data_IF_973053847912
#
_entry.id   IF_973053847912
#
_cell.length_a   1.000
_cell.length_b   1.000
_cell.length_c   1.000
_cell.angle_alpha   90.00
_cell.angle_beta   90.00
_cell.angle_gamma   90.00
#
_symmetry.space_group_name_H-M   'P 1'
#
loop_
_entity.id
_entity.type
_entity.pdbx_description
1 polymer ?
#
# COMPACT_ATOMS: atom_id res chain seq x y z
N UNK A 1 17.86 3.96 18.99
CA UNK A 1 17.67 5.20 18.22
C UNK A 1 17.27 6.51 18.84
N UNK A 2 17.42 7.54 18.42
CA UNK A 2 16.70 8.77 18.76
C UNK A 2 15.74 8.88 18.15
N UNK A 3 14.31 9.71 18.50
CA UNK A 3 13.37 9.93 17.30
C UNK A 3 13.54 10.86 16.16
N UNK A 4 14.48 11.27 16.29
CA UNK A 4 14.48 11.96 15.28
C UNK A 4 15.63 11.43 13.95
N UNK A 5 16.46 10.56 14.71
CA UNK A 5 17.24 9.56 13.61
C UNK A 5 16.13 8.67 13.50
N UNK A 6 15.52 8.01 13.86
CA UNK A 6 14.34 7.12 13.04
C UNK A 6 13.40 7.93 12.19
N UNK A 7 13.26 9.13 12.45
CA UNK A 7 12.02 10.02 11.86
C UNK A 7 13.11 10.48 10.03
N UNK A 8 14.12 10.72 10.28
CA UNK A 8 15.23 11.07 9.17
C UNK A 8 15.61 9.72 8.34
N UNK A 9 15.59 8.57 8.86
CA UNK A 9 16.02 7.29 8.12
C UNK A 9 15.10 7.00 7.46
N UNK A 10 13.49 7.00 7.90
CA UNK A 10 11.89 7.07 7.17
C UNK A 10 11.92 7.73 6.27
N UNK A 11 12.55 9.07 6.89
CA UNK A 11 12.19 9.97 5.37
C UNK A 11 12.70 9.64 4.42
N UNK A 12 14.33 9.66 5.04
CA UNK A 12 15.21 9.17 3.39
C UNK A 12 14.85 7.81 2.73
N UNK A 13 14.53 7.24 3.30
CA UNK A 13 13.95 5.54 2.77
C UNK A 13 12.93 6.00 2.18
N UNK A 14 11.60 6.48 2.44
CA UNK A 14 10.61 6.67 1.97
C UNK A 14 10.45 7.05 1.02
N UNK A 15 11.50 8.60 0.91
CA UNK A 15 11.76 9.31 -0.39
C UNK A 15 12.56 8.88 -1.49
N UNK A 16 13.60 7.73 -1.17
CA UNK A 16 14.25 7.14 -1.95
C UNK A 16 13.48 6.16 -3.14
N UNK A 17 12.22 5.35 -2.30
CA UNK A 17 11.24 4.84 -2.53
C UNK A 17 10.47 5.28 -3.77
N UNK A 18 10.14 6.72 -3.29
CA UNK A 18 8.82 7.17 -3.90
C UNK A 18 9.91 7.95 -5.30
N UNK A 19 10.76 8.21 -5.01
CA UNK A 19 11.70 8.82 -6.04
C UNK A 19 11.97 7.96 -7.28
N UNK A 20 11.89 6.50 -6.90
CA UNK A 20 12.12 5.20 -8.09
C UNK A 20 10.81 4.25 -8.35
N UNK A 21 10.12 4.76 -7.64
CA UNK A 21 8.02 4.43 -8.35
C UNK A 21 8.31 5.25 -9.38
N UNK A 22 8.47 6.52 -8.86
CA UNK A 22 8.15 7.21 -9.51
C UNK A 22 8.14 7.62 -11.05
N UNK A 23 9.82 7.59 -10.98
CA UNK A 23 10.73 7.25 -11.99
C UNK A 23 10.08 6.36 -13.23
N UNK A 24 9.87 4.89 -12.50
CA UNK A 24 9.38 3.88 -12.97
C UNK A 24 8.06 3.59 -13.63
N UNK A 25 7.10 4.56 -12.99
CA UNK A 25 5.89 4.76 -13.60
C UNK A 25 6.05 6.11 -14.39
N UNK A 26 6.66 6.65 -14.80
CA UNK A 26 7.00 7.71 -15.85
C UNK A 26 7.62 7.36 -16.83
N UNK A 27 8.71 6.37 -16.67
CA UNK A 27 9.40 5.66 -18.03
C UNK A 27 8.23 4.39 -18.51
N UNK A 28 7.68 3.74 -18.09
CA UNK A 28 6.87 2.81 -18.31
C UNK A 28 5.54 3.32 -18.92
N UNK A 29 4.99 5.10 -18.63
CA UNK A 29 4.33 5.64 -19.14
C UNK A 29 4.76 6.00 -20.48
N UNK A 30 5.63 6.37 -20.87
CA UNK A 30 6.38 6.98 -21.93
C UNK A 30 6.59 5.67 -23.06
N UNK A 31 6.82 4.42 -22.13
CA UNK A 31 6.47 3.06 -23.22
C UNK A 31 5.40 3.08 -23.67
N UNK A 32 4.49 2.90 -23.05
CA UNK A 32 2.95 2.80 -23.32
C UNK A 32 2.35 3.82 -23.75
N UNK A 33 2.85 4.71 -23.69
CA UNK A 33 1.85 6.52 -24.21
C UNK A 33 1.27 5.89 -25.42
N UNK A 34 1.52 5.23 -26.38
CA UNK A 34 0.47 4.56 -27.81
C UNK A 34 -0.75 3.33 -27.35
N UNK A 35 -0.66 2.85 -26.28
CA UNK A 35 -1.73 2.36 -26.26
C UNK A 35 -2.46 2.59 -26.13
N UNK A 36 -4.19 1.33 -26.14
CA UNK A 36 -5.57 2.09 -25.95
C UNK A 36 -5.61 2.47 -24.85
N UNK A 37 -6.23 3.81 -24.31
CA UNK A 37 -7.19 3.92 -23.27
C UNK A 37 -7.37 2.73 -22.02
N UNK A 38 -6.81 2.90 -20.93
CA UNK A 38 -7.00 2.31 -20.17
C UNK A 38 -8.52 2.35 -19.11
N UNK A 39 -9.54 1.05 -19.38
CA UNK A 39 -10.70 1.53 -18.23
C UNK A 39 -10.74 0.36 -17.61
N UNK A 40 -11.52 0.72 -16.59
CA UNK A 40 -11.35 -0.61 -15.16
C UNK A 40 -12.49 -1.71 -15.56
N UNK A 41 -12.21 -2.95 -16.10
CA UNK A 41 -13.09 -3.93 -16.21
C UNK A 41 -13.85 -4.06 -15.26
N UNK A 42 -14.76 -3.42 -15.75
CA UNK A 42 -16.28 -3.66 -15.12
C UNK A 42 -17.66 -4.73 -15.95
N UNK A 43 -18.35 -5.31 -14.93
CA UNK A 43 -18.15 -4.89 -13.93
C UNK A 43 -17.66 -6.34 -13.36
N UNK A 44 -16.86 -6.02 -11.98
CA UNK A 44 -16.08 -6.59 -11.08
C UNK A 44 -16.96 -7.95 -10.14
N UNK A 45 -16.62 -9.27 -9.96
CA UNK A 45 -17.47 -10.36 -9.11
C UNK A 45 -17.51 -9.88 -8.10
N UNK A 46 -18.74 -10.01 -7.47
CA UNK A 46 -19.71 -9.41 -6.10
C UNK A 46 -18.36 -9.82 -4.70
N UNK A 47 -18.15 -10.76 -5.25
CA UNK A 47 -16.83 -11.50 -3.39
C UNK A 47 -16.10 -10.44 -3.70
N UNK A 48 -15.31 -9.99 -5.19
CA UNK A 48 -14.30 -9.65 -5.07
C UNK A 48 -14.34 -7.94 -4.88
N UNK A 49 -15.51 -7.31 -4.68
CA UNK A 49 -15.61 -6.16 -4.01
C UNK A 49 -16.12 -5.95 -2.87
N UNK A 50 -16.56 -6.96 -2.08
CA UNK A 50 -16.68 -6.99 -0.03
C UNK A 50 -15.37 -7.49 -0.17
N UNK A 51 -14.29 -8.42 -0.97
CA UNK A 51 -13.16 -8.35 -0.48
C UNK A 51 -12.00 -7.19 -0.47
N UNK A 52 -12.21 -6.62 -1.24
CA UNK A 52 -11.48 -5.26 -1.58
C UNK A 52 -12.17 -4.28 -0.60
N UNK A 53 -13.39 -3.99 -0.46
CA UNK A 53 -13.94 -2.94 0.67
C UNK A 53 -13.69 -3.25 1.71
N UNK A 54 -13.49 -4.89 2.19
CA UNK A 54 -12.86 -5.15 3.67
C UNK A 54 -11.62 -4.96 3.67
N UNK A 55 -10.56 -5.07 3.18
CA UNK A 55 -9.23 -5.00 3.04
C UNK A 55 -8.87 -3.23 2.96
N UNK A 56 -9.93 -2.44 2.53
CA UNK A 56 -9.43 -0.82 2.53
C UNK A 56 -10.15 -0.41 4.41
N UNK A 57 -11.12 -1.17 4.76
CA UNK A 57 -11.67 -0.36 6.08
C UNK A 57 -10.68 -1.06 7.04
N UNK A 58 -10.32 -2.82 6.94
CA UNK A 58 -9.36 -3.09 7.72
C UNK A 58 -7.83 -2.46 7.53
N UNK A 59 -7.40 -2.56 6.60
CA UNK A 59 -5.83 -1.78 6.03
C UNK A 59 -6.16 -0.19 6.30
N UNK A 60 -6.82 0.82 6.25
CA UNK A 60 -7.29 2.08 6.55
C UNK A 60 -7.00 2.45 8.15
N UNK A 61 -8.61 2.47 8.71
CA UNK A 61 -9.14 2.62 9.53
C UNK A 61 -9.24 2.15 10.71
N UNK A 62 -8.86 1.13 10.73
CA UNK A 62 -8.04 0.14 11.62
C UNK A 62 -6.72 0.57 12.32
N UNK A 63 -5.79 0.99 11.43
CA UNK A 63 -4.25 1.58 11.94
C UNK A 63 -4.88 3.08 12.42
N UNK A 64 -5.76 3.99 11.55
CA UNK A 64 -5.92 4.79 11.88
C UNK A 64 -6.47 5.30 13.32
N UNK A 65 -7.40 4.21 13.73
CA UNK A 65 -7.63 4.35 15.00
C UNK A 65 -6.55 3.98 16.29
N UNK A 66 -6.01 2.85 16.07
CA UNK A 66 -4.44 2.82 17.16
C UNK A 66 -3.68 4.22 16.59
N UNK A 67 -3.26 4.51 15.74
CA UNK A 67 -2.45 5.59 15.51
C UNK A 67 -2.76 6.90 16.67
N UNK A 68 -4.55 7.31 16.62
CA UNK A 68 -5.16 7.89 16.98
C UNK A 68 -4.72 8.14 18.74
N UNK A 69 -5.10 7.09 19.19
CA UNK A 69 -4.90 6.33 20.46
C UNK A 69 -3.89 5.98 20.55
N UNK A 70 -2.81 5.86 20.69
CA UNK A 70 -1.45 5.30 20.49
C UNK A 70 -0.64 6.87 20.81
N UNK A 71 -0.92 7.01 19.23
CA UNK A 71 0.20 8.08 19.23
C UNK A 71 0.01 9.33 19.46
N UNK A 72 -1.46 10.07 19.53
CA UNK A 72 -1.99 10.98 20.31
C UNK A 72 -2.56 11.64 21.34
N UNK A 73 -3.46 10.59 21.31
CA UNK A 73 -3.98 10.57 22.99
C UNK A 73 -2.96 9.80 24.20
N UNK A 74 -2.47 8.94 23.49
CA UNK A 74 -1.15 7.81 24.62
C UNK A 74 0.44 9.00 24.41
N UNK A 75 0.55 9.53 23.54
CA UNK A 75 1.36 10.52 23.29
C UNK A 75 2.94 9.73 22.89
N UNK A 76 2.57 8.47 22.34
CA UNK A 76 3.51 7.71 22.17
C UNK A 76 4.18 8.06 20.49
N UNK A 77 5.24 8.51 20.48
CA UNK A 77 5.93 8.87 19.56
C UNK A 77 6.32 8.56 18.69
N UNK A 78 6.79 7.18 18.76
CA UNK A 78 7.17 6.09 18.05
C UNK A 78 6.25 5.08 16.64
N UNK A 79 5.26 5.07 18.32
CA UNK A 79 3.71 4.36 17.15
C UNK A 79 3.56 5.44 16.01
N UNK A 80 3.33 7.01 16.72
CA UNK A 80 2.67 8.10 16.11
C UNK A 80 3.68 8.17 14.15
N UNK A 81 5.37 7.78 14.73
CA UNK A 81 5.86 7.76 13.18
C UNK A 81 5.85 6.91 12.76
N UNK A 82 5.87 5.55 12.97
CA UNK A 82 5.70 4.52 12.48
C UNK A 82 4.35 4.17 11.59
N UNK A 83 3.11 4.47 11.88
CA UNK A 83 2.15 4.60 11.37
C UNK A 83 1.75 5.95 10.46
N UNK A 84 2.04 7.06 10.87
CA UNK A 84 2.50 8.10 10.25
C UNK A 84 3.22 7.86 8.65
N UNK A 85 4.36 7.70 8.43
CA UNK A 85 4.93 7.16 7.63
C UNK A 85 4.44 5.88 6.45
N UNK A 86 3.78 5.26 7.22
CA UNK A 86 2.73 4.29 6.61
C UNK A 86 1.16 5.30 6.01
N UNK A 87 0.99 6.12 6.65
CA UNK A 87 -0.32 6.81 6.12
C UNK A 87 0.33 7.70 5.04
N UNK A 88 1.50 8.35 5.26
CA UNK A 88 2.16 9.05 4.14
C UNK A 88 2.27 8.40 2.72
N UNK A 89 3.26 7.10 2.56
CA UNK A 89 3.53 6.27 1.50
C UNK A 89 1.81 5.63 0.74
N UNK A 90 0.66 5.02 1.60
CA UNK A 90 -0.48 5.34 1.22
C UNK A 90 -1.23 6.07 0.75
N UNK A 91 -1.03 7.06 0.73
CA UNK A 91 -1.68 8.65 0.40
C UNK A 91 -1.06 8.67 -0.93
N UNK A 92 0.39 8.50 -0.91
CA UNK A 92 1.25 8.36 -2.19
C UNK A 92 0.90 7.48 -3.06
N UNK A 93 0.99 6.14 -3.10
CA UNK A 93 -0.14 5.23 -3.59
C UNK A 93 -1.45 5.79 -4.27
N UNK A 94 -2.35 6.38 -3.40
CA UNK A 94 -3.90 6.62 -3.46
C UNK A 94 -3.53 7.66 -4.97
N UNK A 95 -2.59 8.56 -4.78
CA UNK A 95 -2.55 10.01 -5.37
C UNK A 95 -1.78 9.01 -7.14
N UNK A 96 -0.53 8.34 -6.75
CA UNK A 96 -0.23 7.65 -8.32
C UNK A 96 -1.44 6.74 -9.41
N UNK A 97 -2.43 6.19 -8.46
CA UNK A 97 -3.03 5.14 -8.82
C UNK A 97 -4.42 6.18 -9.51
N UNK A 98 -4.60 7.18 -8.87
CA UNK A 98 -5.49 8.23 -9.56
C UNK A 98 -5.18 8.82 -10.45
N UNK A 99 -3.89 9.25 -10.41
CA UNK A 99 -3.36 9.80 -11.42
C UNK A 99 -3.12 9.03 -13.13
N UNK A 100 -2.53 7.60 -12.63
CA UNK A 100 -2.64 6.76 -13.53
C UNK A 100 -3.47 6.21 -13.83
N UNK A 101 -4.92 5.80 -13.46
CA UNK A 101 -6.13 5.79 -14.17
C UNK A 101 -7.06 7.25 -14.79
N UNK A 102 -7.10 7.83 -14.03
CA UNK A 102 -7.61 9.22 -15.14
C UNK A 102 -7.24 10.28 -15.63
N UNK A 103 -5.60 10.41 -14.88
CA UNK A 103 -5.62 11.68 -16.04
C UNK A 103 -4.13 10.77 -17.23
N UNK A 104 -3.70 9.86 -16.96
CA UNK A 104 -3.15 9.22 -17.66
C UNK A 104 -3.76 8.36 -18.69
N UNK A 105 -4.49 7.36 -17.70
CA UNK A 105 -5.70 6.75 -18.61
C UNK A 105 -4.71 5.24 -18.92
N UNK A 106 -3.74 4.88 -18.55
CA UNK A 106 -3.11 4.16 -18.73
C UNK A 106 -3.09 2.46 -18.56
N UNK A 107 -2.40 1.36 -18.95
CA UNK A 107 -2.14 0.13 -18.28
C UNK A 107 -1.16 0.67 -17.16
N UNK A 108 -0.28 1.42 -17.17
CA UNK A 108 0.45 1.49 -15.74
C UNK A 108 -0.33 1.46 -14.38
N UNK A 109 -1.34 1.98 -14.93
CA UNK A 109 -2.34 1.96 -13.35
C UNK A 109 -2.05 1.02 -12.87
N UNK A 110 -2.60 -0.35 -13.55
CA UNK A 110 -2.29 -1.94 -12.96
C UNK A 110 -0.84 -1.95 -12.28
N UNK A 111 -0.17 -1.69 -12.36
CA UNK A 111 1.48 -1.40 -12.00
C UNK A 111 1.77 -0.86 -10.51
N UNK A 112 0.91 0.45 -10.45
CA UNK A 112 1.01 0.89 -9.61
C UNK A 112 0.73 0.35 -8.19
N UNK A 113 -0.50 -0.08 -7.91
CA UNK A 113 -0.43 -1.22 -6.68
C UNK A 113 0.90 -2.11 -6.36
N UNK A 114 1.29 -2.76 -7.23
CA UNK A 114 2.13 -3.85 -7.68
C UNK A 114 3.58 -3.59 -7.31
N UNK A 115 3.71 -2.22 -6.92
CA UNK A 115 5.33 -1.43 -6.54
C UNK A 115 5.05 -1.10 -5.27
N UNK A 116 3.90 -0.49 -4.78
CA UNK A 116 3.69 0.31 -3.92
C UNK A 116 3.37 -0.87 -2.27
N UNK A 117 3.22 -2.15 -3.09
CA UNK A 117 2.54 -3.12 -2.00
C UNK A 117 3.23 -3.95 -1.68
N UNK A 118 4.62 -4.39 -1.65
CA UNK A 118 5.72 -4.89 -1.97
C UNK A 118 6.77 -4.28 -0.88
N UNK A 119 6.35 -2.66 -1.36
CA UNK A 119 7.10 -1.85 -0.20
C UNK A 119 6.09 -1.60 1.16
N UNK A 120 4.99 -1.96 1.20
CA UNK A 120 4.28 -1.52 2.41
C UNK A 120 4.26 -2.80 3.30
N UNK A 121 5.01 -3.80 2.39
CA UNK A 121 5.37 -5.19 3.06
C UNK A 121 6.61 -5.06 4.36
N UNK A 122 7.77 -4.23 3.29
CA UNK A 122 8.73 -3.91 4.41
C UNK A 122 8.33 -2.87 5.09
N UNK A 123 8.09 -1.55 5.23
CA UNK A 123 7.71 -0.69 6.06
C UNK A 123 6.73 -1.31 7.47
N UNK A 124 5.85 -2.04 7.40
CA UNK A 124 5.43 -2.89 8.08
C UNK A 124 5.91 -3.68 9.06
N UNK A 125 7.06 -4.59 8.19
CA UNK A 125 7.86 -5.18 9.29
C UNK A 125 8.95 -4.12 9.77
N UNK A 126 9.49 -3.33 9.02
CA UNK A 126 10.53 -1.99 9.72
C UNK A 126 9.56 -1.69 10.69
N UNK A 127 8.73 -1.53 10.88
CA UNK A 127 7.83 -0.88 12.02
C UNK A 127 7.66 -1.58 13.12
N UNK A 128 7.81 -3.25 12.49
CA UNK A 128 8.12 -3.77 13.95
C UNK A 128 9.29 -4.01 14.64
N UNK A 129 10.02 -3.97 13.77
CA UNK A 129 11.88 -3.92 14.10
C UNK A 129 12.16 -2.45 14.69
N UNK A 130 11.28 -1.29 14.25
CA UNK A 130 11.59 -0.09 15.25
C UNK A 130 10.75 -0.32 16.66
N UNK A 131 9.58 -0.55 16.84
CA UNK A 131 8.48 -0.91 17.97
C UNK A 131 9.38 -2.20 18.93
N UNK A 132 10.60 -2.88 18.32
CA UNK A 132 11.19 -4.02 19.34
C UNK A 132 10.45 -4.41 19.67
N UNK A 133 10.80 -5.29 20.76
CA UNK A 133 9.86 -6.71 22.00
C UNK A 133 9.28 -6.32 23.09
N UNK A 134 9.05 -4.43 23.54
CA UNK A 134 8.73 -4.32 24.27
C UNK A 134 7.25 -4.66 24.74
N UNK A 135 6.83 -5.04 25.96
CA UNK A 135 5.63 -5.28 26.11
C UNK A 135 4.31 -4.19 26.20
N UNK A 136 4.76 -3.01 26.17
CA UNK A 136 4.27 -1.43 26.32
C UNK A 136 3.45 -1.74 24.37
N UNK A 137 3.99 -2.29 23.42
CA UNK A 137 3.92 -2.31 22.53
C UNK A 137 2.85 -3.56 21.78
N UNK A 138 3.15 -4.34 22.46
CA UNK A 138 2.27 -5.36 22.28
C UNK A 138 1.27 -5.51 20.67
N UNK A 139 0.20 -5.20 21.53
CA UNK A 139 -1.19 -4.52 20.73
C UNK A 139 -0.34 -4.08 19.22
N UNK A 140 -0.26 -3.14 19.42
CA UNK A 140 0.25 -2.49 18.02
C UNK A 140 1.50 -3.04 17.25
N UNK A 141 2.25 -3.96 17.87
CA UNK A 141 3.00 -5.53 17.09
C UNK A 141 1.86 -5.86 16.70
N UNK A 142 1.15 -6.71 17.37
CA UNK A 142 -0.24 -7.27 16.37
C UNK A 142 -1.11 -6.94 15.77
N UNK A 143 -1.45 -5.38 15.87
CA UNK A 143 -1.71 -4.75 14.58
C UNK A 143 -0.82 -4.70 13.59
N UNK A 144 0.37 -4.13 13.70
CA UNK A 144 1.06 -4.42 12.12
C UNK A 144 1.47 -5.89 11.67
N UNK A 145 1.41 -6.69 12.28
CA UNK A 145 1.60 -8.24 11.92
C UNK A 145 0.15 -8.57 11.23
N UNK A 146 -0.81 -8.48 11.95
CA UNK A 146 -2.15 -8.76 10.98
C UNK A 146 -2.41 -7.47 9.62
N UNK A 147 -2.37 -6.41 9.98
CA UNK A 147 -2.00 -5.67 8.21
C UNK A 147 -0.75 -6.29 7.80
N UNK A 148 0.22 -6.60 7.84
CA UNK A 148 1.52 -7.06 6.73
C UNK A 148 0.96 -8.34 6.30
N UNK A 149 0.12 -9.48 7.22
CA UNK A 149 -0.99 -11.17 6.41
C UNK A 149 -2.32 -9.94 5.36
N UNK A 150 -2.76 -9.57 6.27
CA UNK A 150 -3.85 -8.71 5.50
C UNK A 150 -3.51 -8.28 3.93
N UNK A 151 -2.48 -7.39 3.71
CA UNK A 151 -1.50 -6.83 2.57
C UNK A 151 -0.66 -7.65 1.49
N UNK A 152 -0.50 -8.96 2.62
CA UNK A 152 -0.18 -10.17 1.40
C UNK A 152 -0.53 -11.09 0.59
N UNK A 153 -2.21 -11.14 1.54
CA UNK A 153 -2.94 -12.15 0.93
C UNK A 153 -3.74 -10.83 0.13
N UNK A 154 -4.26 -9.76 -0.08
CA UNK A 154 -4.44 -9.08 -0.86
C UNK A 154 -3.41 -9.11 -2.17
N UNK A 155 -2.55 -8.73 -2.21
CA UNK A 155 -1.55 -9.00 -3.51
C UNK A 155 -1.68 -10.27 -3.66
N UNK A 156 -1.87 -11.12 -3.39
CA UNK A 156 -1.96 -12.68 -3.70
C UNK A 156 -3.27 -12.84 -4.43
N UNK A 157 -4.24 -12.66 -3.96
CA UNK A 157 -5.57 -12.36 -4.83
C UNK A 157 -5.44 -11.10 -5.39
N UNK A 158 -4.94 -10.21 -5.77
CA UNK A 158 -5.12 -9.11 -6.74
C UNK A 158 -4.14 -9.73 -8.22
N UNK A 159 -2.64 -10.34 -7.90
CA UNK A 159 -2.00 -10.99 -8.55
C UNK A 159 -2.72 -12.11 -9.58
N UNK A 160 -3.56 -13.08 -8.45
CA UNK A 160 -4.24 -14.08 -8.91
C UNK A 160 -4.97 -13.93 -9.76
N UNK A 161 -5.70 -12.96 -9.68
CA UNK A 161 -7.26 -11.69 -10.48
C UNK A 161 -6.85 -11.56 -11.96
N UNK A 162 -5.48 -11.50 -12.19
CA UNK A 162 -5.41 -10.24 -13.05
C UNK A 162 -5.65 -11.37 -14.16
N UNK A 163 -5.38 -12.25 -14.69
CA UNK A 163 -6.04 -12.97 -16.08
C UNK A 163 -7.87 -12.85 -16.00
N UNK A 164 -8.19 -13.70 -14.95
CA UNK A 164 -10.24 -12.55 -14.95
C UNK A 164 -10.39 -11.68 -15.09
N UNK A 165 -9.30 -10.36 -14.52
CA UNK A 165 -9.98 -8.75 -14.70
C UNK A 165 -9.39 -8.75 -15.86
N UNK A 166 -8.35 -9.18 -16.64
CA UNK A 166 -7.76 -8.58 -17.81
C UNK A 166 -8.89 -9.35 -18.67
N UNK A 167 -9.95 -10.51 -18.52
CA UNK A 167 -10.05 -11.15 -19.63
C UNK A 167 -9.01 -11.78 -20.34
N UNK A 168 -7.89 -11.95 -19.51
CA UNK A 168 -7.18 -13.18 -20.47
C UNK A 168 -7.42 -14.59 -20.54
N UNK A 169 -9.22 -15.08 -20.27
CA UNK A 169 -9.18 -16.65 -19.97
C UNK A 169 -9.32 -16.90 -21.96
N UNK A 170 -8.63 -17.62 -21.33
CA UNK A 170 -8.25 -19.30 -22.27
C UNK A 170 -9.72 -19.80 -23.04
N UNK A 171 -9.92 -19.55 -23.93
CA UNK A 171 -11.24 -20.51 -24.80
C UNK A 171 -11.44 -21.69 -24.02
N UNK A 172 -12.55 -21.57 -23.72
CA UNK A 172 -13.38 -22.74 -22.82
C UNK A 172 -13.38 -23.68 -24.01
N UNK A 173 -12.71 -25.02 -24.03
CA UNK A 173 -12.95 -26.08 -24.32
C UNK A 173 -14.18 -26.97 -23.59
#
# INVERSE_FOLDING_TARGET
>A
MTSLNINLYLLIENLIFFLVATLFIVVVNWGWKNTKTYTLPLPFPGWYKIWFGSVQILGILLPLVVMLLWGVWWSDRTVLTVLGWYFIVLGLQIISERVALRELQNVVWVMVPYIYLPYRFWQLYEGLTILGSETKWLWVRYLLIFQLVLWIINYAIDVSQLPRLFRWEVEQK
#
